data_IF_529467516740
#
_entry.id   IF_529467516740
#
_cell.length_a   1.000
_cell.length_b   1.000
_cell.length_c   1.000
_cell.angle_alpha   90.00
_cell.angle_beta   90.00
_cell.angle_gamma   90.00
#
_symmetry.space_group_name_H-M   'P 1'
#
loop_
_entity.id
_entity.type
_entity.pdbx_description
1 polymer ?
#
# COMPACT_ATOMS: atom_id res chain seq x y z
N UNK A 1 20.73 8.47 21.19
CA UNK A 1 19.06 8.50 21.79
C UNK A 1 18.57 8.01 20.32
N UNK A 2 17.98 6.35 21.02
CA UNK A 2 17.64 5.43 20.04
C UNK A 2 16.99 5.89 18.47
N UNK A 3 17.98 5.77 17.21
CA UNK A 3 17.18 5.45 16.26
C UNK A 3 15.80 4.47 15.74
N UNK A 4 16.30 3.44 16.56
CA UNK A 4 15.57 2.13 16.19
C UNK A 4 13.94 2.47 17.09
N UNK A 5 14.14 3.14 17.81
CA UNK A 5 12.77 3.73 18.59
C UNK A 5 11.81 4.90 17.76
N UNK A 6 12.51 5.90 16.96
CA UNK A 6 12.18 6.72 16.10
C UNK A 6 11.45 6.18 14.62
N UNK A 7 12.23 4.88 14.77
CA UNK A 7 12.17 4.10 13.38
C UNK A 7 10.45 3.08 13.35
N UNK A 8 10.66 2.52 14.36
CA UNK A 8 9.38 2.02 14.79
C UNK A 8 8.29 2.99 14.78
N UNK A 9 8.24 4.01 15.98
CA UNK A 9 7.06 4.73 15.88
C UNK A 9 6.82 5.36 14.41
N UNK A 10 7.76 5.84 13.83
CA UNK A 10 7.00 6.34 12.71
C UNK A 10 6.44 4.90 11.26
N UNK A 11 7.31 3.89 11.50
CA UNK A 11 6.10 2.40 10.97
C UNK A 11 4.60 2.12 11.54
N UNK A 12 4.74 2.28 12.79
CA UNK A 12 3.44 2.20 13.49
C UNK A 12 2.59 3.10 13.06
N UNK A 13 3.09 4.58 12.69
CA UNK A 13 2.06 5.53 12.12
C UNK A 13 1.59 5.27 11.22
N UNK A 14 2.65 5.18 9.85
CA UNK A 14 2.36 5.07 9.00
C UNK A 14 1.66 3.84 8.56
N UNK A 15 1.71 2.74 8.92
CA UNK A 15 0.93 1.73 9.13
C UNK A 15 -0.46 1.71 9.26
N UNK A 16 -1.08 2.64 10.17
CA UNK A 16 -2.22 3.14 10.87
C UNK A 16 -3.01 4.11 9.30
N UNK A 17 -1.75 4.75 9.17
CA UNK A 17 -2.62 5.74 8.52
C UNK A 17 -3.31 4.95 7.08
N UNK A 18 -2.01 4.07 6.66
CA UNK A 18 -1.84 3.34 5.69
C UNK A 18 -3.35 2.44 5.54
N UNK A 19 -3.69 1.57 6.92
CA UNK A 19 -4.75 0.85 7.28
C UNK A 19 -5.90 2.03 7.35
N UNK A 20 -6.04 2.76 7.41
CA UNK A 20 -7.20 3.96 7.84
C UNK A 20 -7.63 3.95 6.16
N UNK A 21 -6.82 4.84 5.16
CA UNK A 21 -6.83 5.14 3.92
C UNK A 21 -7.55 3.91 3.02
N UNK A 22 -6.97 2.62 3.61
CA UNK A 22 -7.41 1.21 2.73
C UNK A 22 -8.66 1.18 2.89
N UNK A 23 -9.06 0.92 4.51
CA UNK A 23 -10.47 0.64 4.71
C UNK A 23 -11.40 1.79 4.05
N UNK A 24 -10.93 3.05 4.16
CA UNK A 24 -11.67 4.08 3.42
C UNK A 24 -12.19 3.50 2.25
N UNK A 25 -11.41 3.56 1.25
CA UNK A 25 -11.05 3.32 -0.16
C UNK A 25 -11.52 1.73 -0.58
N UNK A 26 -11.18 1.26 -0.03
CA UNK A 26 -11.05 -0.42 -0.08
C UNK A 26 -12.53 -0.79 -0.26
N UNK A 27 -13.43 -0.04 0.57
CA UNK A 27 -14.40 -0.44 0.77
C UNK A 27 -15.50 -0.10 -0.54
N UNK A 28 -15.11 0.90 -1.67
CA UNK A 28 -15.51 1.09 -3.11
C UNK A 28 -15.12 -0.18 -3.80
N UNK A 29 -14.06 -0.69 -3.74
CA UNK A 29 -13.21 -1.55 -4.82
C UNK A 29 -14.15 -2.93 -4.66
N UNK A 30 -14.65 -3.43 -4.72
CA UNK A 30 -15.64 -4.39 -4.82
C UNK A 30 -14.58 -6.10 -5.51
N UNK A 31 -14.05 -5.29 -6.63
CA UNK A 31 -13.53 -6.65 -6.94
C UNK A 31 -11.83 -6.90 -6.57
N UNK A 32 -11.44 -6.09 -5.21
CA UNK A 32 -10.39 -6.33 -4.42
C UNK A 32 -10.76 -6.84 -3.29
N UNK A 33 -9.98 -7.97 -2.98
CA UNK A 33 -9.06 -8.08 -1.30
C UNK A 33 -8.21 -7.38 -0.81
N UNK A 34 -8.60 -6.42 -0.09
CA UNK A 34 -6.70 -5.20 0.52
C UNK A 34 -6.50 -5.99 1.39
N UNK A 35 -5.22 -6.61 1.94
CA UNK A 35 -5.21 -6.59 3.57
C UNK A 35 -4.66 -5.84 4.03
N UNK A 36 -4.37 -6.06 5.44
CA UNK A 36 -4.15 -4.48 6.16
C UNK A 36 -2.19 -4.15 5.28
N UNK A 37 -2.06 -3.36 5.68
CA UNK A 37 -0.61 -3.02 5.60
C UNK A 37 0.30 -3.57 6.24
N UNK A 38 1.75 -3.25 5.62
CA UNK A 38 2.75 -3.63 6.79
C UNK A 38 3.77 -3.16 6.74
N UNK A 39 4.32 -2.25 7.55
CA UNK A 39 4.91 -1.21 7.55
C UNK A 39 6.36 -1.73 8.36
N UNK A 40 7.47 -1.79 7.81
CA UNK A 40 9.49 -1.76 8.40
C UNK A 40 9.73 -0.46 7.93
N UNK A 41 11.25 -0.30 8.47
CA UNK A 41 11.56 0.91 8.73
C UNK A 41 11.99 1.76 7.66
N UNK A 42 11.93 1.45 6.59
CA UNK A 42 12.21 2.12 5.60
C UNK A 42 10.75 1.74 4.31
N UNK A 43 10.40 0.38 4.39
CA UNK A 43 9.47 -0.01 3.39
C UNK A 43 8.17 -0.39 3.78
N UNK A 44 6.77 -0.03 3.02
CA UNK A 44 5.61 -0.63 3.84
C UNK A 44 4.92 -1.44 2.59
N UNK A 45 4.49 -2.26 2.88
CA UNK A 45 4.13 -3.08 1.31
C UNK A 45 2.22 -3.12 2.11
N UNK A 46 1.62 -3.09 0.90
CA UNK A 46 0.14 -3.15 0.79
C UNK A 46 -0.14 -4.40 -0.55
N UNK A 47 -0.61 -5.19 0.27
CA UNK A 47 -0.93 -6.31 -0.73
C UNK A 47 -2.41 -6.21 -1.32
N UNK A 48 -3.11 -6.76 -2.25
CA UNK A 48 -4.10 -7.13 -2.67
C UNK A 48 -4.70 -8.61 -3.24
N UNK A 49 -5.44 -9.43 -3.26
CA UNK A 49 -6.10 -10.79 -4.12
C UNK A 49 -7.07 -9.70 -5.16
N UNK A 50 -6.95 -9.77 -6.48
CA UNK A 50 -8.51 -9.41 -7.61
C UNK A 50 -8.86 -10.82 -7.93
N UNK A 51 -9.95 -11.24 -8.06
CA UNK A 51 -11.05 -12.05 -8.73
C UNK A 51 -10.02 -12.66 -10.15
N UNK A 52 -11.39 -13.33 -10.61
CA UNK A 52 -11.18 -13.44 -12.17
C UNK A 52 -11.67 -12.61 -13.27
N UNK A 53 -11.85 -11.60 -13.27
CA UNK A 53 -11.97 -10.31 -13.51
C UNK A 53 -10.54 -9.52 -13.70
N UNK A 54 -9.38 -9.63 -14.30
CA UNK A 54 -8.34 -9.18 -14.33
C UNK A 54 -7.99 -7.58 -14.68
N UNK A 55 -9.23 -7.20 -15.07
CA UNK A 55 -9.22 -5.45 -15.90
C UNK A 55 -10.10 -4.92 -15.16
N UNK A 56 -10.84 -5.62 -14.21
CA UNK A 56 -11.24 -4.15 -13.02
C UNK A 56 -10.47 -4.45 -11.61
N UNK A 57 -10.20 -5.67 -11.69
CA UNK A 57 -9.44 -5.51 -10.25
C UNK A 57 -8.07 -4.83 -10.44
N UNK A 58 -7.34 -4.25 -11.76
CA UNK A 58 -6.35 -3.58 -12.57
C UNK A 58 -7.04 -2.66 -12.20
N UNK A 59 -7.96 -1.74 -12.91
CA UNK A 59 -8.33 -0.42 -12.60
C UNK A 59 -8.63 -0.29 -11.00
N UNK A 60 -9.69 -1.29 -10.30
CA UNK A 60 -9.90 -1.10 -8.87
C UNK A 60 -8.44 -0.55 -7.94
N UNK A 61 -7.28 -1.23 -8.62
CA UNK A 61 -6.21 -1.31 -7.75
C UNK A 61 -5.52 0.04 -8.13
N UNK A 62 -5.54 0.07 -9.50
CA UNK A 62 -4.44 1.36 -10.21
C UNK A 62 -5.73 2.78 -8.75
N UNK A 63 -6.80 2.70 -9.22
CA UNK A 63 -7.05 3.60 -8.57
C UNK A 63 -7.51 3.73 -7.10
N UNK A 64 -7.55 2.97 -6.46
CA UNK A 64 -6.49 2.48 -5.05
C UNK A 64 -5.28 3.68 -4.44
N UNK A 65 -4.22 2.84 -5.38
CA UNK A 65 -2.93 3.61 -5.14
C UNK A 65 -2.98 4.87 -5.08
N UNK A 66 -3.38 5.07 -6.52
CA UNK A 66 -3.40 6.64 -6.82
C UNK A 66 -4.08 7.55 -6.32
N UNK A 67 -5.23 7.11 -5.40
CA UNK A 67 -5.86 8.16 -4.36
C UNK A 67 -5.24 8.33 -3.30
N UNK A 68 -4.64 6.91 -2.53
CA UNK A 68 -3.58 6.96 -1.65
C UNK A 68 -2.37 8.03 -1.86
N UNK A 69 -1.74 7.71 -2.60
CA UNK A 69 -0.61 8.68 -3.08
C UNK A 69 -0.44 10.08 -3.44
N UNK A 70 -2.15 10.44 -3.99
CA UNK A 70 -2.36 11.83 -3.66
C UNK A 70 -2.87 12.50 -2.35
N UNK A 71 -2.91 11.59 -1.62
CA UNK A 71 -3.11 12.23 0.01
C UNK A 71 -1.57 13.53 0.56
N UNK A 72 -1.96 14.12 1.05
CA UNK A 72 -0.97 15.51 1.76
C UNK A 72 -0.05 14.22 2.53
N UNK A 73 -0.50 13.58 3.47
CA UNK A 73 -0.08 12.63 4.12
C UNK A 73 1.21 11.64 3.87
N UNK A 74 0.66 11.61 2.64
CA UNK A 74 1.68 10.07 2.10
C UNK A 74 2.98 10.66 1.14
N UNK A 75 2.32 12.08 0.91
CA UNK A 75 3.01 13.25 0.12
C UNK A 75 4.13 13.35 1.35
N UNK A 76 3.68 13.30 2.35
CA UNK A 76 4.76 13.75 3.77
C UNK A 76 5.84 12.75 3.74
N UNK A 77 5.50 11.29 4.30
CA UNK A 77 6.38 10.24 4.73
C UNK A 77 6.99 9.08 3.79
N UNK A 78 6.18 9.60 2.15
CA UNK A 78 6.77 8.85 1.19
C UNK A 78 7.31 9.22 -0.36
N UNK A 79 8.18 8.57 -0.49
CA UNK A 79 8.87 9.04 -1.79
C UNK A 79 8.81 8.07 -3.04
N UNK A 80 8.97 6.91 -3.23
CA UNK A 80 8.20 6.56 -4.33
C UNK A 80 7.23 5.21 -3.64
N UNK A 81 6.76 4.58 -4.54
CA UNK A 81 5.71 3.47 -4.63
C UNK A 81 6.44 2.49 -6.53
N UNK A 82 6.33 1.04 -5.75
CA UNK A 82 6.71 0.37 -7.01
C UNK A 82 5.30 -1.08 -7.10
N UNK A 83 4.86 -1.06 -8.35
CA UNK A 83 3.79 -2.32 -8.23
C UNK A 83 4.37 -3.66 -8.85
N UNK A 84 4.45 -4.69 -8.30
CA UNK A 84 4.32 -5.73 -8.62
C UNK A 84 3.24 -6.76 -8.36
N UNK A 85 2.62 -7.46 -9.77
CA UNK A 85 1.53 -8.01 -10.25
C UNK A 85 1.71 -9.39 -10.51
N UNK A 86 1.26 -10.38 -9.94
CA UNK A 86 1.31 -11.85 -10.05
C UNK A 86 0.27 -12.70 -10.10
N UNK A 87 -0.14 -13.20 -11.48
CA UNK A 87 -1.53 -13.57 -11.82
C UNK A 87 -0.87 -15.12 -12.00
N UNK A 88 -2.41 -16.04 -11.44
CA UNK A 88 -2.53 -17.41 -11.68
C UNK A 88 -3.38 -17.87 -11.52
N UNK A 89 -3.85 -18.92 -11.96
CA UNK A 89 -5.69 -19.88 -11.90
C UNK A 89 -6.52 -19.16 -10.96
N UNK A 90 -5.57 -18.86 -9.99
CA UNK A 90 -6.86 -18.74 -8.51
C UNK A 90 -6.83 -17.22 -8.63
N UNK A 91 -6.24 -15.94 -8.95
CA UNK A 91 -6.60 -14.17 -8.81
C UNK A 91 -4.86 -13.79 -9.44
N UNK A 92 -5.26 -12.72 -9.31
CA UNK A 92 -3.99 -11.53 -9.01
C UNK A 92 -4.03 -11.28 -7.64
N UNK A 93 -2.56 -11.34 -7.39
CA UNK A 93 -1.66 -10.80 -6.65
C UNK A 93 -0.90 -9.30 -6.67
N UNK A 94 -1.83 -8.72 -6.44
CA UNK A 94 -0.83 -7.38 -6.19
C UNK A 94 -0.26 -6.87 -5.07
N UNK A 95 1.08 -6.47 -5.50
CA UNK A 95 1.89 -5.94 -3.95
C UNK A 95 2.52 -4.23 -4.33
N UNK A 96 2.30 -3.67 -3.98
CA UNK A 96 2.58 -2.25 -3.70
C UNK A 96 3.82 -2.37 -2.66
N UNK A 97 4.97 -1.42 -3.24
CA UNK A 97 5.93 -0.99 -2.08
C UNK A 97 5.73 0.59 -2.22
N UNK A 98 5.89 0.75 -0.59
CA UNK A 98 6.12 1.98 -0.55
C UNK A 98 7.64 2.53 0.29
N UNK A 99 8.01 3.18 -0.17
CA UNK A 99 9.35 3.71 0.09
C UNK A 99 9.99 5.01 1.22
N UNK A 100 9.93 4.73 1.85
CA UNK A 100 10.02 5.92 3.01
C UNK A 100 11.23 6.80 2.32
N UNK A 101 10.10 8.12 3.05
CA UNK A 101 11.35 9.04 2.67
C UNK A 101 12.24 9.47 3.48
N UNK A 102 13.61 9.74 2.94
CA UNK A 102 14.76 9.42 3.22
C UNK A 102 16.08 8.09 2.86
N UNK A 103 14.95 7.11 2.39
CA UNK A 103 15.52 6.36 1.68
C UNK A 103 15.69 5.88 0.52
N UNK A 104 16.44 5.17 -0.07
CA UNK A 104 16.20 4.64 -1.93
C UNK A 104 16.57 3.43 -1.78
N UNK A 105 16.05 2.91 -3.08
CA UNK A 105 16.15 1.35 -3.00
C UNK A 105 17.28 0.84 -3.30
#
# INVERSE_FOLDING_TARGET
MNSESIDKAWADDAERQLALSVRALGNNQPALQVSEPECFTSVCVLMATGGHSTEQANADWQRLIYTVADEPWFRAGFVDLSTTLRADPGGTLYVTYLLRRGYSW
#
